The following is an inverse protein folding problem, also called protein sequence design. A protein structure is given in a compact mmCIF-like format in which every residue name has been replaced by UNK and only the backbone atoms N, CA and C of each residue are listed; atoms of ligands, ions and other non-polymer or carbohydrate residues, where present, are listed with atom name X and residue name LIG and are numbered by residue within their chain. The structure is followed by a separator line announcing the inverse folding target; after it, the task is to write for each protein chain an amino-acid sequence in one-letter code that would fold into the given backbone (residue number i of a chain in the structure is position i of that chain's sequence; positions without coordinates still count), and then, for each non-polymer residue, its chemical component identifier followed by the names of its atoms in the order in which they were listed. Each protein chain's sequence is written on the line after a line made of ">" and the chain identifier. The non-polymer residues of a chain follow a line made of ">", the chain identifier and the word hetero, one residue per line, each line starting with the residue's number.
data_IF_835697037794
#
_entry.id   IF_835697037794
#
_cell.length_a   1.000
_cell.length_b   1.000
_cell.length_c   1.000
_cell.angle_alpha   90.00
_cell.angle_beta   90.00
_cell.angle_gamma   90.00
#
_symmetry.space_group_name_H-M   'P 1'
#
loop_
_entity.id
_entity.type
_entity.pdbx_description
1 polymer ?
#
# COMPACT_ATOMS: atom_id res chain seq x y z
N UNK A 1 17.33 -13.74 13.38
CA UNK A 1 16.75 -12.90 12.53
C UNK A 1 15.28 -13.38 12.15
N UNK A 2 14.31 -13.02 11.77
CA UNK A 2 13.01 -13.55 11.36
C UNK A 2 12.76 -13.90 9.84
N UNK A 3 13.12 -14.83 9.74
CA UNK A 3 12.81 -15.23 7.65
C UNK A 3 11.00 -15.72 7.79
N UNK A 4 10.94 -14.53 7.19
CA UNK A 4 9.32 -14.24 6.83
C UNK A 4 8.47 -12.94 6.35
N UNK A 5 7.61 -13.10 5.80
CA UNK A 5 6.65 -11.96 5.14
C UNK A 5 6.67 -10.53 6.25
N UNK A 6 7.10 -9.11 5.63
CA UNK A 6 6.63 -8.35 6.07
C UNK A 6 5.29 -8.07 6.58
N UNK A 7 4.81 -7.87 8.06
CA UNK A 7 3.46 -7.25 8.35
C UNK A 7 3.51 -5.85 8.19
N UNK A 8 1.89 -5.56 7.77
CA UNK A 8 1.51 -4.42 7.81
C UNK A 8 1.81 -3.43 8.96
N UNK A 9 2.14 -3.87 10.07
CA UNK A 9 2.31 -3.30 11.22
C UNK A 9 4.21 -3.37 11.56
N UNK A 10 4.68 -3.58 11.10
CA UNK A 10 6.18 -3.79 10.79
C UNK A 10 6.13 -2.56 9.58
N UNK A 11 5.40 -2.61 8.37
CA UNK A 11 5.53 -1.57 7.46
C UNK A 11 5.31 -0.22 7.95
N UNK A 12 4.11 -0.15 9.00
CA UNK A 12 3.66 0.99 9.63
C UNK A 12 4.99 1.61 10.38
N UNK A 13 5.57 0.72 11.59
CA UNK A 13 6.43 1.38 11.87
C UNK A 13 7.54 1.89 11.50
N UNK A 14 8.45 1.32 10.27
CA UNK A 14 9.17 1.76 9.60
C UNK A 14 9.30 2.93 8.94
N UNK A 15 7.76 3.69 8.13
CA UNK A 15 7.15 4.52 7.62
C UNK A 15 7.09 5.72 8.66
N UNK A 16 6.85 5.12 9.87
CA UNK A 16 6.59 6.24 11.20
C UNK A 16 8.12 6.40 11.71
N UNK A 17 8.60 5.56 11.73
CA UNK A 17 10.72 5.66 11.65
C UNK A 17 11.14 6.87 10.87
N UNK A 18 10.64 6.90 9.40
CA UNK A 18 11.65 7.42 8.88
C UNK A 18 10.97 8.47 8.58
N UNK A 19 9.46 8.77 9.26
CA UNK A 19 9.02 10.11 8.84
C UNK A 19 9.82 11.27 10.00
N UNK A 20 10.07 10.70 11.28
CA UNK A 20 10.54 11.13 12.32
C UNK A 20 11.91 10.90 12.30
N UNK A 21 13.33 10.06 12.14
CA UNK A 21 14.56 10.02 11.93
C UNK A 21 14.94 10.07 11.39
N UNK A 22 14.45 9.89 9.91
CA UNK A 22 15.36 9.58 8.38
C UNK A 22 15.38 8.64 8.23
N UNK A 23 16.87 7.87 7.60
CA UNK A 23 17.56 7.14 7.37
C UNK A 23 18.22 6.17 8.87
N UNK A 24 17.81 6.97 9.42
CA UNK A 24 18.70 6.42 11.46
C UNK A 24 18.37 4.54 11.46
N UNK A 25 18.42 4.02 10.30
CA UNK A 25 18.21 2.42 10.44
C UNK A 25 18.17 1.85 11.83
N UNK A 26 19.16 1.93 12.70
CA UNK A 26 19.52 0.99 14.21
C UNK A 26 18.19 1.16 14.91
N UNK A 27 18.13 2.86 15.19
CA UNK A 27 16.78 3.64 16.20
C UNK A 27 15.83 2.71 15.61
N UNK A 28 15.33 2.65 14.22
CA UNK A 28 14.06 2.36 13.79
C UNK A 28 14.02 0.97 13.98
N UNK A 29 15.00 -0.13 13.60
CA UNK A 29 14.90 -1.24 13.77
C UNK A 29 14.71 -1.61 15.42
N UNK A 30 14.84 -0.73 16.20
CA UNK A 30 14.65 -0.97 18.22
C UNK A 30 13.03 -1.00 18.06
N UNK A 31 12.62 0.03 16.75
CA UNK A 31 11.00 -0.32 16.99
C UNK A 31 9.96 -1.54 16.58
N UNK A 32 10.90 -2.44 15.86
CA UNK A 32 10.80 -3.44 14.70
C UNK A 32 11.20 -4.92 15.70
N UNK A 33 10.46 -5.70 16.64
CA UNK A 33 11.02 -6.07 17.34
C UNK A 33 10.92 -7.62 16.03
N UNK A 34 12.05 -8.22 16.65
CA UNK A 34 12.57 -9.70 15.65
C UNK A 34 13.33 -8.99 14.38
N UNK A 35 13.54 -7.92 13.81
CA UNK A 35 14.04 -7.43 12.86
C UNK A 35 14.95 -6.46 12.90
N UNK A 36 16.90 -6.82 11.92
CA UNK A 36 17.66 -6.05 12.06
C UNK A 36 17.43 -5.03 11.13
N UNK A 37 18.38 -3.45 12.13
CA UNK A 37 18.49 -2.76 11.61
C UNK A 37 19.13 -2.45 9.69
N UNK A 38 19.58 -3.70 9.39
CA UNK A 38 20.02 -4.26 8.05
C UNK A 38 18.34 -4.66 7.02
N UNK A 39 17.96 -5.24 7.85
CA UNK A 39 16.72 -5.97 7.46
C UNK A 39 15.60 -4.98 7.36
N UNK A 40 15.65 -3.75 7.82
CA UNK A 40 14.58 -2.67 7.99
C UNK A 40 15.16 -1.79 6.34
N UNK A 41 16.63 -1.76 6.53
CA UNK A 41 16.99 -0.72 5.40
C UNK A 41 17.01 -1.70 4.11
N UNK A 42 17.12 -2.60 4.31
CA UNK A 42 17.25 -3.53 2.71
C UNK A 42 15.64 -3.78 2.41
N UNK A 43 14.43 -3.55 3.15
CA UNK A 43 13.25 -3.91 2.82
C UNK A 43 12.71 -2.27 2.43
N UNK A 44 13.08 -1.01 2.95
CA UNK A 44 12.86 -0.14 2.48
C UNK A 44 13.22 0.14 1.39
N UNK A 45 14.51 -0.07 1.27
CA UNK A 45 15.50 0.14 -0.09
C UNK A 45 14.79 -0.93 -1.57
N UNK A 46 13.84 -2.30 -1.32
CA UNK A 46 13.75 -2.77 -1.87
C UNK A 46 12.34 -2.62 -2.18
N UNK A 47 11.66 -2.17 -1.47
CA UNK A 47 10.26 -0.89 -1.59
C UNK A 47 10.29 -0.17 -2.58
N UNK A 48 11.09 0.64 -2.53
CA UNK A 48 11.83 1.98 -2.82
C UNK A 48 12.05 1.65 -4.27
N UNK A 49 12.50 0.38 -4.73
CA UNK A 49 12.94 0.08 -6.34
C UNK A 49 11.47 -0.28 -6.82
N UNK A 50 10.58 -1.20 -6.20
CA UNK A 50 9.67 -1.65 -6.87
C UNK A 50 8.69 -0.46 -7.51
N UNK A 51 8.03 -1.08 -8.80
CA UNK A 51 7.19 -0.62 -9.50
C UNK A 51 5.76 -0.59 -9.13
N UNK A 52 5.01 0.68 -8.87
CA UNK A 52 4.19 0.63 -8.14
C UNK A 52 2.59 -0.44 -8.35
N UNK A 53 2.51 -0.70 -9.24
CA UNK A 53 1.56 -1.90 -10.05
C UNK A 53 1.23 -3.18 -8.69
N UNK A 54 2.55 -3.70 -7.99
CA UNK A 54 2.34 -4.73 -7.15
C UNK A 54 1.47 -4.58 -5.68
N UNK A 55 1.32 -3.47 -4.88
CA UNK A 55 0.82 -3.19 -3.25
C UNK A 55 0.24 -2.37 -3.01
N UNK A 56 -1.18 -2.19 -3.67
CA UNK A 56 -1.66 -0.93 -3.22
C UNK A 56 -2.13 -0.58 -2.06
N UNK A 57 -2.06 -1.71 -0.93
CA UNK A 57 -2.32 -1.75 0.60
C UNK A 57 -0.91 -1.67 1.51
N UNK A 58 -0.22 -1.60 0.63
CA UNK A 58 1.07 -1.63 1.87
C UNK A 58 1.73 0.09 1.82
N UNK A 59 1.03 0.87 3.41
CA UNK A 59 1.71 1.93 3.57
C UNK A 59 2.70 2.24 4.09
N UNK A 60 3.85 1.46 3.52
CA UNK A 60 4.85 1.49 3.45
C UNK A 60 5.94 2.40 2.33
N UNK A 61 5.03 1.57 1.20
CA UNK A 61 4.72 1.59 -0.24
C UNK A 61 4.39 3.20 -0.85
N UNK A 62 2.61 2.83 -0.34
CA UNK A 62 2.55 4.35 -0.15
C UNK A 62 2.77 5.73 0.36
N UNK A 63 3.80 5.65 1.45
CA UNK A 63 4.93 6.70 2.23
C UNK A 63 5.78 6.70 1.30
N UNK A 64 6.43 5.98 0.90
CA UNK A 64 7.40 6.25 -0.40
C UNK A 64 7.54 7.04 -1.52
N UNK A 65 5.76 6.73 -2.08
CA UNK A 65 6.10 7.30 -3.46
C UNK A 65 5.47 8.50 -3.49
N UNK A 66 5.00 9.15 -2.47
CA UNK A 66 4.97 10.25 -1.86
C UNK A 66 6.17 11.01 -1.58
N UNK A 67 7.23 10.61 -0.82
CA UNK A 67 8.45 11.07 -0.27
C UNK A 67 8.53 11.27 -2.04
N UNK A 68 8.86 10.43 -2.61
CA UNK A 68 9.89 10.77 -4.16
C UNK A 68 9.19 11.37 -5.03
N UNK A 69 7.27 11.77 -4.59
CA UNK A 69 6.88 13.09 -5.46
C UNK A 69 7.25 14.12 -4.76
N UNK A 70 8.00 14.28 -4.05
CA UNK A 70 8.56 15.77 -3.76
C UNK A 70 7.77 16.07 -1.68
N UNK A 71 7.08 15.33 -1.93
CA UNK A 71 6.51 15.55 -0.34
C UNK A 71 7.59 15.36 0.81
N UNK A 72 7.18 16.29 2.11
CA UNK A 72 7.91 16.38 3.13
C UNK A 72 7.60 14.78 3.76
N UNK A 73 8.66 14.39 4.28
CA UNK A 73 8.25 13.00 5.22
C UNK A 73 7.27 13.12 5.86
N UNK A 74 7.14 14.04 6.44
CA UNK A 74 5.84 14.19 7.93
C UNK A 74 4.31 14.19 6.77
N UNK A 75 4.37 15.40 6.17
CA UNK A 75 3.53 15.04 5.22
C UNK A 75 2.59 13.78 4.21
N UNK A 76 3.83 13.38 3.82
CA UNK A 76 3.76 11.94 2.98
C UNK A 76 3.31 10.97 4.09
N UNK A 77 3.39 10.72 5.13
CA UNK A 77 3.59 10.29 5.57
C UNK A 77 1.71 10.34 6.18
N UNK A 78 1.54 10.99 6.82
CA UNK A 78 0.04 11.45 7.23
C UNK A 78 -1.33 11.44 6.17
N UNK A 79 -0.38 11.49 4.94
CA UNK A 79 -1.55 11.33 3.54
C UNK A 79 -1.59 9.54 2.98
N UNK A 80 -0.16 8.96 3.46
CA UNK A 80 -0.11 7.51 3.43
C UNK A 80 -0.68 6.79 4.50
N UNK A 81 -0.95 7.51 5.54
CA UNK A 81 -1.89 6.95 6.68
C UNK A 81 -3.64 6.82 6.45
N UNK A 82 -3.85 8.23 5.93
CA UNK A 82 -5.23 8.27 5.70
C UNK A 82 -5.78 7.47 4.51
N UNK A 83 -4.87 7.01 3.43
CA UNK A 83 -5.49 6.05 1.68
C UNK A 83 -5.09 4.80 2.76
N UNK A 84 -3.91 4.38 3.44
CA UNK A 84 -4.24 2.78 4.32
C UNK A 84 -5.55 2.63 5.04
N UNK A 85 -5.70 3.32 5.82
CA UNK A 85 -7.11 3.59 6.90
C UNK A 85 -8.14 3.07 5.90
N UNK A 86 -8.18 3.89 4.39
CA UNK A 86 -9.15 3.94 4.02
C UNK A 86 -9.28 1.96 3.57
N UNK A 87 -8.38 1.83 2.84
CA UNK A 87 -7.99 0.94 2.44
C UNK A 87 -8.46 -0.48 3.18
N UNK A 88 -8.39 0.04 4.77
CA UNK A 88 -8.64 -0.93 5.61
C UNK A 88 -9.81 -1.27 5.77
N UNK A 89 -11.05 0.19 5.81
CA UNK A 89 -11.85 -0.29 6.04
C UNK A 89 -13.23 -0.58 4.44
N UNK A 90 -12.26 -0.59 3.48
CA UNK A 90 -13.05 -1.28 2.34
C UNK A 90 -13.00 -2.69 2.19
N UNK A 91 -11.98 -3.50 2.69
CA UNK A 91 -11.57 -4.61 2.80
C UNK A 91 -12.81 -5.24 3.18
N UNK A 92 -13.74 -5.25 4.00
CA UNK A 92 -15.43 -5.77 4.43
C UNK A 92 -16.73 -5.62 3.49
N UNK A 93 -16.43 -4.99 2.13
CA UNK A 93 -17.87 -5.19 1.51
C UNK A 93 -17.19 -6.57 0.65
N UNK A 94 -18.19 -7.37 0.92
CA UNK A 94 -18.63 -8.58 0.43
C UNK A 94 -18.78 -8.62 -1.59
N UNK A 95 -18.61 -9.69 -1.88
CA UNK A 95 -18.47 -10.15 -3.18
C UNK A 95 -19.66 -10.48 -3.01
N UNK A 96 -20.59 -8.90 -4.29
CA UNK A 96 -21.35 -8.97 -5.16
C UNK A 96 -21.54 -9.64 -6.60
N UNK A 97 -20.67 -10.55 -7.18
CA UNK A 97 -20.49 -10.49 -8.47
C UNK A 97 -22.33 -9.94 -8.81
N UNK A 98 -21.92 -9.08 -10.25
CA UNK A 98 -22.85 -8.64 -10.88
C UNK A 98 -22.58 -7.80 -11.95
N UNK A 99 -21.77 -8.91 -13.34
CA UNK A 99 -21.72 -8.85 -14.66
C UNK A 99 -23.03 -9.06 -14.98
N UNK A 100 -23.76 -8.67 -15.54
CA UNK A 100 -23.97 -8.63 -17.21
C UNK A 100 -22.98 -7.72 -18.08
N UNK A 101 -22.88 -9.15 -18.85
CA UNK A 101 -22.20 -9.37 -20.13
C UNK A 101 -23.16 -8.49 -20.90
N UNK A 102 -22.87 -7.44 -22.17
CA UNK A 102 -23.70 -7.66 -22.84
C UNK A 102 -23.73 -8.34 -24.34
N UNK A 103 -24.13 -9.16 -24.15
CA UNK A 103 -24.21 -10.20 -25.41
C UNK A 103 -25.27 -10.83 -26.34
N UNK A 104 -25.58 -9.72 -26.93
CA UNK A 104 -25.78 -9.89 -28.77
C UNK A 104 -27.64 -10.40 -28.35
N UNK A 105 -27.82 -10.17 -29.25
CA UNK A 105 -29.17 -10.27 -30.39
C UNK A 105 -30.57 -10.96 -29.73
N UNK A 106 -31.40 -9.94 -30.23
CA UNK A 106 -32.55 -10.37 -31.40
C UNK A 106 -33.62 -9.01 -31.68
N UNK A 107 -34.03 -9.05 -33.01
CA UNK A 107 -34.79 -8.58 -33.48
C UNK A 107 -36.08 -8.48 -33.08
N UNK A 108 -37.20 -7.21 -33.32
CA UNK A 108 -38.38 -7.08 -33.34
C UNK A 108 -38.67 -6.28 -34.46
N UNK A 109 -39.55 -6.98 -35.62
CA UNK A 109 -40.23 -6.81 -36.26
C UNK A 109 -41.17 -6.19 -35.70
N UNK A 110 -41.81 -5.26 -36.36
CA UNK A 110 -43.23 -4.05 -36.12
C UNK A 110 -43.60 -3.45 -37.66
N UNK A 111 -44.70 -4.00 -37.98
CA UNK A 111 -45.68 -3.59 -39.14
C UNK A 111 -46.22 -1.94 -38.51
N UNK A 112 -46.46 -1.64 -38.89
CA UNK A 112 -47.74 -0.13 -39.49
C UNK A 112 -46.79 1.11 -40.35
N UNK A 113 -47.42 1.52 -41.43
CA UNK A 113 -49.01 1.46 -42.02
C UNK A 113 -48.32 1.04 -43.60
#
# INVERSE_FOLDING_TARGET
>A
MKKGKWTQVEEYLIAQGHSRLGSQWCKISSMVPGRTDNAVKNFYNATSRSKALSRPESILWLYISRVRAGLTAAAAFSEALEVWKAHASISTAPCASTAPWPSTLSLHCSRTL
#
